data_IF_922407768869
#
_entry.id   IF_922407768869
#
_cell.length_a   1.000
_cell.length_b   1.000
_cell.length_c   1.000
_cell.angle_alpha   90.00
_cell.angle_beta   90.00
_cell.angle_gamma   90.00
#
_symmetry.space_group_name_H-M   'P 1'
#
loop_
_entity.id
_entity.type
_entity.pdbx_description
1 polymer ?
#
# COMPACT_ATOMS: atom_id res chain seq x y z
N UNK A 1 7.86 -40.45 25.87
CA UNK A 1 7.84 -41.18 25.00
C UNK A 1 6.68 -41.13 24.12
N UNK A 2 6.53 -41.16 22.57
CA UNK A 2 5.96 -42.28 22.36
C UNK A 2 4.86 -40.58 21.47
N UNK A 3 4.38 -40.68 20.30
CA UNK A 3 3.63 -39.68 19.57
C UNK A 3 3.15 -38.82 20.51
N UNK A 4 2.75 -37.41 20.82
CA UNK A 4 1.85 -36.54 20.94
C UNK A 4 0.35 -36.32 19.85
N UNK A 5 -0.35 -36.62 20.53
CA UNK A 5 -2.20 -36.91 19.32
C UNK A 5 -2.84 -35.77 19.91
N UNK A 6 -3.51 -34.81 19.02
CA UNK A 6 -3.93 -34.06 19.14
C UNK A 6 -5.65 -34.51 18.52
N UNK A 7 -6.78 -35.43 18.82
CA UNK A 7 -7.57 -36.06 18.04
C UNK A 7 -9.19 -35.65 18.52
N UNK A 8 -9.27 -34.92 19.64
CA UNK A 8 -10.40 -34.44 20.31
C UNK A 8 -10.73 -32.83 20.15
N UNK A 9 -11.71 -32.56 19.97
CA UNK A 9 -12.52 -30.66 19.90
C UNK A 9 -12.29 -30.89 21.53
N UNK A 10 -11.80 -29.23 21.33
CA UNK A 10 -11.56 -28.49 22.72
C UNK A 10 -9.81 -29.34 23.35
N UNK A 11 -9.34 -30.17 22.40
CA UNK A 11 -7.92 -29.96 23.27
C UNK A 11 -7.15 -28.87 23.77
N UNK A 12 -6.24 -28.91 24.90
CA UNK A 12 -5.86 -28.21 25.73
C UNK A 12 -4.40 -28.38 25.97
N UNK A 13 -3.55 -27.83 25.82
CA UNK A 13 -2.13 -27.67 26.46
C UNK A 13 -1.97 -26.96 27.25
N UNK A 14 -1.14 -27.18 28.09
CA UNK A 14 -0.49 -26.70 28.94
C UNK A 14 1.39 -26.97 29.63
N UNK A 15 1.79 -25.66 29.95
CA UNK A 15 3.40 -26.29 30.46
C UNK A 15 3.36 -25.71 32.44
N UNK A 16 2.71 -26.84 33.05
CA UNK A 16 3.35 -25.77 34.16
C UNK A 16 4.80 -25.64 35.06
N UNK A 17 5.61 -25.68 34.22
CA UNK A 17 7.14 -26.02 34.08
C UNK A 17 7.31 -24.34 33.27
N UNK A 18 8.15 -23.51 33.71
CA UNK A 18 8.93 -22.29 33.56
C UNK A 18 9.72 -22.68 31.96
N UNK A 19 9.36 -22.28 30.97
CA UNK A 19 10.29 -22.32 29.40
C UNK A 19 10.50 -23.76 29.12
N UNK A 20 9.62 -24.89 29.66
CA UNK A 20 10.15 -26.23 28.94
C UNK A 20 10.59 -26.63 27.98
N UNK A 21 11.27 -27.17 27.70
CA UNK A 21 12.05 -27.44 26.12
C UNK A 21 11.64 -28.83 25.99
N UNK A 22 11.08 -29.26 25.37
CA UNK A 22 10.77 -31.22 25.05
C UNK A 22 11.75 -31.19 24.18
N UNK A 23 12.97 -32.11 25.01
CA UNK A 23 14.22 -32.57 24.13
C UNK A 23 13.88 -34.29 23.87
N UNK A 24 12.59 -34.79 23.98
CA UNK A 24 12.14 -36.24 23.44
C UNK A 24 12.12 -36.24 22.25
N UNK A 25 11.74 -35.00 21.54
CA UNK A 25 11.11 -35.03 20.24
C UNK A 25 10.22 -35.88 19.57
N UNK A 26 9.13 -36.19 20.44
CA UNK A 26 8.91 -37.18 20.28
C UNK A 26 7.37 -36.19 19.31
N UNK A 27 6.96 -37.18 17.68
CA UNK A 27 6.29 -36.98 16.52
C UNK A 27 4.71 -36.33 17.62
N UNK A 28 4.52 -35.28 16.81
CA UNK A 28 3.43 -34.73 17.25
C UNK A 28 2.10 -34.73 15.85
N UNK A 29 1.11 -35.33 16.12
CA UNK A 29 -0.19 -35.50 15.21
C UNK A 29 -1.18 -34.35 15.62
N UNK A 30 -1.57 -33.26 14.65
CA UNK A 30 -2.69 -32.50 14.94
C UNK A 30 -3.86 -32.91 14.14
N UNK A 31 -4.78 -33.70 14.82
CA UNK A 31 -5.39 -34.45 13.90
C UNK A 31 -7.42 -33.69 14.62
N UNK A 32 -7.03 -32.52 15.83
CA UNK A 32 -7.72 -31.49 16.00
C UNK A 32 -7.29 -30.24 16.40
N UNK A 33 -8.19 -28.99 16.21
CA UNK A 33 -7.95 -28.19 16.95
C UNK A 33 -7.49 -27.63 17.95
N UNK A 34 -6.59 -27.35 18.82
CA UNK A 34 -6.14 -27.21 19.89
C UNK A 34 -5.32 -25.94 20.79
N UNK A 35 -5.92 -25.45 22.23
CA UNK A 35 -5.90 -24.57 22.60
C UNK A 35 -4.76 -24.75 23.48
N UNK A 36 -3.32 -23.56 23.44
CA UNK A 36 -2.56 -23.62 24.45
C UNK A 36 -2.96 -22.34 25.54
N UNK A 37 -3.22 -23.00 26.45
CA UNK A 37 -3.29 -21.77 27.73
C UNK A 37 -2.28 -21.19 28.25
N UNK A 38 -1.37 -21.87 28.29
CA UNK A 38 0.23 -20.91 28.42
C UNK A 38 0.58 -20.56 29.83
N UNK A 39 0.21 -21.22 30.29
CA UNK A 39 0.84 -20.64 31.98
C UNK A 39 2.38 -21.13 32.03
N UNK A 40 3.16 -20.92 31.14
CA UNK A 40 4.24 -20.66 30.95
C UNK A 40 4.58 -21.39 29.29
N UNK A 41 5.75 -20.29 28.99
CA UNK A 41 6.17 -20.82 27.87
C UNK A 41 6.72 -22.05 27.75
N UNK A 42 6.56 -23.00 26.57
CA UNK A 42 6.51 -24.07 26.19
C UNK A 42 7.07 -24.44 24.35
N UNK A 43 8.09 -25.00 24.41
CA UNK A 43 8.74 -25.79 23.15
C UNK A 43 8.28 -26.94 22.95
N UNK A 44 7.81 -28.05 21.59
CA UNK A 44 7.45 -29.03 21.75
C UNK A 44 8.90 -29.71 21.08
N UNK A 45 10.19 -29.59 21.20
CA UNK A 45 11.12 -30.05 20.30
C UNK A 45 11.14 -30.31 19.13
N UNK A 46 11.99 -30.62 18.30
CA UNK A 46 12.10 -30.79 16.59
C UNK A 46 11.45 -32.29 16.51
N UNK A 47 10.42 -32.91 17.27
CA UNK A 47 10.06 -34.07 16.58
C UNK A 47 8.59 -33.83 15.55
N UNK A 48 8.71 -34.39 14.02
CA UNK A 48 7.92 -33.93 13.25
C UNK A 48 6.48 -33.73 13.47
N UNK A 49 6.37 -32.81 12.75
CA UNK A 49 4.09 -32.30 13.12
C UNK A 49 3.46 -32.69 11.98
N UNK A 50 2.58 -34.07 12.12
CA UNK A 50 1.43 -33.95 11.18
C UNK A 50 0.61 -33.29 11.27
N UNK A 51 0.29 -32.91 10.25
CA UNK A 51 -1.54 -32.08 9.94
C UNK A 51 -2.36 -33.33 9.32
N UNK A 52 -3.00 -33.78 10.28
CA UNK A 52 -4.40 -34.37 10.15
C UNK A 52 -5.35 -33.92 9.38
N UNK A 53 -6.22 -34.92 8.28
CA UNK A 53 -7.36 -34.17 7.86
C UNK A 53 -8.48 -33.98 8.66
N UNK A 54 -8.87 -32.34 8.18
CA UNK A 54 -9.81 -31.74 9.32
C UNK A 54 -11.38 -32.65 9.46
N UNK A 55 -11.95 -32.25 10.55
CA UNK A 55 -13.03 -33.08 11.12
C UNK A 55 -14.53 -32.82 9.78
N UNK A 56 -14.15 -31.82 8.97
CA UNK A 56 -15.49 -31.87 8.01
C UNK A 56 -14.44 -31.72 6.43
N UNK A 57 -14.89 -32.08 5.75
CA UNK A 57 -15.00 -32.07 4.41
C UNK A 57 -14.44 -30.20 3.63
N UNK A 58 -15.12 -29.51 4.49
CA UNK A 58 -14.86 -27.98 3.85
C UNK A 58 -13.79 -27.21 4.98
N UNK A 59 -13.40 -27.58 6.05
CA UNK A 59 -11.95 -27.37 6.76
C UNK A 59 -10.72 -27.50 6.50
N UNK A 60 -9.75 -26.49 5.88
CA UNK A 60 -8.72 -26.74 5.36
C UNK A 60 -7.47 -26.35 5.82
N UNK A 61 -7.68 -26.17 7.05
CA UNK A 61 -6.72 -25.50 8.09
C UNK A 61 -6.82 -26.33 9.72
N UNK A 62 -5.69 -26.49 10.34
CA UNK A 62 -5.51 -26.86 11.43
C UNK A 62 -5.52 -25.44 12.54
N UNK A 63 -6.36 -25.21 13.74
CA UNK A 63 -6.16 -24.26 14.33
C UNK A 63 -5.29 -24.09 15.64
N UNK A 64 -4.39 -23.74 15.52
CA UNK A 64 -3.70 -23.72 17.24
C UNK A 64 -3.72 -22.18 17.71
N UNK A 65 -4.85 -22.39 19.12
CA UNK A 65 -4.83 -21.29 20.13
C UNK A 65 -4.00 -21.01 20.64
N UNK A 66 -3.42 -20.04 21.01
CA UNK A 66 -2.31 -19.17 21.96
C UNK A 66 -3.33 -18.17 22.79
N UNK A 67 -3.08 -18.76 24.03
CA UNK A 67 -3.86 -17.49 25.14
C UNK A 67 -2.87 -16.64 25.46
N UNK A 68 -1.65 -17.64 25.96
CA UNK A 68 -0.70 -16.74 26.98
C UNK A 68 0.81 -17.14 26.59
N UNK A 69 1.78 -16.18 26.60
CA UNK A 69 3.07 -16.79 26.81
C UNK A 69 3.28 -17.26 25.14
N UNK A 70 4.59 -18.05 24.43
CA UNK A 70 4.96 -18.36 23.93
C UNK A 70 4.91 -19.93 23.50
N UNK A 71 4.30 -20.13 22.49
CA UNK A 71 4.37 -21.61 21.88
C UNK A 71 5.41 -21.83 21.11
N UNK A 72 6.12 -22.97 20.99
CA UNK A 72 7.23 -23.07 20.25
C UNK A 72 6.98 -24.23 19.15
N UNK A 73 6.80 -24.53 17.88
CA UNK A 73 6.96 -25.64 17.14
C UNK A 73 8.42 -25.78 16.21
N UNK A 74 9.27 -26.59 16.82
CA UNK A 74 10.38 -26.86 16.68
C UNK A 74 10.97 -27.76 15.54
N UNK A 75 9.56 -28.59 15.05
CA UNK A 75 9.62 -29.83 14.20
C UNK A 75 9.01 -29.08 13.00
N UNK A 76 9.08 -29.87 11.82
CA UNK A 76 8.74 -29.71 10.45
C UNK A 76 7.21 -29.94 10.49
N UNK A 77 6.30 -29.22 10.49
CA UNK A 77 4.70 -29.42 9.82
C UNK A 77 4.81 -29.58 8.47
N UNK A 78 3.86 -30.92 8.38
CA UNK A 78 3.47 -30.98 7.15
C UNK A 78 1.98 -32.12 6.90
N UNK A 79 2.02 -32.39 5.65
CA UNK A 79 0.60 -32.91 5.94
C UNK A 79 0.68 -34.37 5.82
N UNK A 80 -0.28 -35.19 6.14
CA UNK A 80 -1.10 -36.38 6.22
C UNK A 80 -0.94 -36.91 4.88
N UNK A 81 -1.59 -36.09 3.77
CA UNK A 81 -2.26 -36.47 2.72
C UNK A 81 -3.07 -35.32 2.14
N UNK A 82 -4.67 -34.65 2.62
CA UNK A 82 -4.95 -33.52 2.01
C UNK A 82 -3.97 -32.46 1.93
N UNK A 83 -4.52 -31.63 1.21
CA UNK A 83 -3.82 -30.21 1.36
C UNK A 83 -4.18 -29.34 2.81
N UNK A 84 -3.93 -29.62 3.80
CA UNK A 84 -4.00 -28.86 5.39
C UNK A 84 -3.18 -27.70 5.31
N UNK A 85 -3.54 -26.54 5.89
CA UNK A 85 -3.13 -25.74 6.26
C UNK A 85 -2.76 -25.33 7.72
N UNK A 86 -2.60 -24.43 8.27
CA UNK A 86 -2.51 -23.65 9.48
C UNK A 86 -3.00 -22.58 10.04
N UNK A 87 -3.68 -22.60 11.10
CA UNK A 87 -4.51 -21.18 11.35
C UNK A 87 -4.02 -20.82 13.25
N UNK A 88 -3.56 -19.72 12.88
CA UNK A 88 -2.90 -18.95 14.69
C UNK A 88 -4.11 -18.34 15.32
N UNK A 89 -4.58 -18.74 16.32
CA UNK A 89 -5.60 -17.96 17.00
C UNK A 89 -5.30 -17.59 18.65
N UNK A 90 -5.44 -17.36 19.18
CA UNK A 90 -5.21 -16.43 20.80
C UNK A 90 -4.13 -15.32 20.50
N UNK A 91 -4.06 -14.78 21.67
CA UNK A 91 -4.09 -13.50 21.71
C UNK A 91 -2.18 -12.95 22.02
N UNK A 92 -1.42 -14.38 22.00
CA UNK A 92 -0.12 -14.60 22.26
C UNK A 92 0.87 -15.69 20.85
N UNK A 93 1.86 -15.78 21.05
CA UNK A 93 2.95 -15.87 19.95
C UNK A 93 2.87 -17.92 19.62
N UNK A 94 2.81 -17.76 18.81
CA UNK A 94 2.95 -19.01 18.23
C UNK A 94 4.63 -18.83 17.16
N UNK A 95 5.40 -19.46 17.14
CA UNK A 95 6.58 -19.69 16.77
C UNK A 95 6.89 -20.70 16.14
N UNK A 96 7.23 -20.77 15.13
CA UNK A 96 7.66 -22.16 13.92
C UNK A 96 9.04 -21.93 13.56
N UNK A 97 9.54 -22.68 13.89
CA UNK A 97 11.30 -22.77 14.07
C UNK A 97 11.64 -24.14 13.47
N UNK A 98 11.53 -23.98 12.45
CA UNK A 98 11.38 -25.08 11.03
C UNK A 98 11.02 -24.67 9.77
N UNK A 99 11.44 -24.94 8.73
CA UNK A 99 11.14 -24.86 7.70
C UNK A 99 9.88 -26.14 6.93
N UNK A 100 8.76 -25.40 7.20
CA UNK A 100 7.24 -26.43 7.34
C UNK A 100 7.32 -26.85 5.48
N UNK A 101 6.50 -28.02 5.31
CA UNK A 101 6.15 -28.24 4.27
C UNK A 101 4.33 -28.21 3.82
N UNK A 102 3.90 -28.30 4.76
CA UNK A 102 2.64 -28.38 4.35
C UNK A 102 2.27 -27.17 3.23
N UNK A 103 1.72 -27.44 2.20
CA UNK A 103 1.10 -26.74 1.48
C UNK A 103 -0.71 -26.42 1.11
N UNK A 104 -0.99 -25.88 1.97
CA UNK A 104 -2.28 -25.15 2.38
C UNK A 104 -1.89 -23.79 3.20
N UNK A 105 -3.22 -23.24 2.76
CA UNK A 105 -3.20 -21.68 3.34
C UNK A 105 -2.60 -21.12 4.89
N UNK A 106 -1.68 -20.54 5.16
CA UNK A 106 -1.52 -20.24 6.75
C UNK A 106 -2.36 -18.62 6.99
N UNK A 107 -3.02 -18.95 8.33
CA UNK A 107 -3.84 -18.39 8.93
C UNK A 107 -3.74 -17.63 10.02
N UNK A 108 -4.03 -16.38 10.17
CA UNK A 108 -3.69 -15.34 11.66
C UNK A 108 -5.00 -14.76 11.97
N UNK A 109 -5.63 -15.17 12.65
CA UNK A 109 -6.85 -14.82 13.31
C UNK A 109 -6.69 -13.84 14.07
N UNK A 110 -5.33 -13.50 15.04
CA UNK A 110 -5.30 -13.28 16.63
C UNK A 110 -3.88 -13.51 16.66
N UNK A 111 -3.50 -12.07 17.42
CA UNK A 111 -2.04 -12.58 18.78
C UNK A 111 -0.73 -12.26 16.91
N UNK A 112 0.33 -12.86 17.50
CA UNK A 112 1.32 -13.12 16.38
C UNK A 112 2.14 -14.57 16.23
N UNK A 113 2.42 -14.80 14.73
CA UNK A 113 2.64 -15.92 14.14
C UNK A 113 4.08 -15.30 13.82
N UNK A 114 5.09 -15.77 14.52
CA UNK A 114 6.23 -15.43 14.50
C UNK A 114 6.91 -16.60 14.00
N UNK A 115 8.31 -16.18 12.63
CA UNK A 115 8.88 -17.26 12.03
C UNK A 115 10.77 -17.35 12.96
N UNK A 116 11.13 -18.06 13.04
CA UNK A 116 12.28 -18.12 13.48
C UNK A 116 13.62 -19.39 12.59
N UNK A 117 12.90 -19.40 11.27
CA UNK A 117 13.80 -19.81 10.71
C UNK A 117 13.25 -19.05 9.04
N UNK A 118 14.26 -18.86 7.94
CA UNK A 118 13.76 -18.82 6.65
C UNK A 118 12.84 -19.75 6.26
N UNK A 119 11.84 -19.17 5.14
CA UNK A 119 10.79 -19.29 4.89
C UNK A 119 9.84 -21.12 5.61
N UNK A 120 9.91 -20.66 7.01
CA UNK A 120 8.73 -21.39 8.13
C UNK A 120 7.70 -21.67 7.56
N UNK A 121 6.94 -20.49 6.75
CA UNK A 121 5.96 -20.94 6.11
C UNK A 121 6.31 -21.26 4.03
N UNK A 122 5.97 -22.18 3.66
CA UNK A 122 6.97 -22.79 2.57
C UNK A 122 6.32 -22.25 1.62
N UNK A 123 7.57 -21.99 1.11
CA UNK A 123 7.17 -20.66 -0.18
C UNK A 123 6.43 -21.14 -1.42
N UNK A 124 5.95 -19.46 -1.37
CA UNK A 124 4.65 -19.42 -2.41
C UNK A 124 2.99 -20.14 -1.90
N UNK A 125 2.97 -20.20 -0.49
CA UNK A 125 1.86 -20.29 0.37
C UNK A 125 1.49 -19.43 0.28
N UNK A 126 0.05 -18.87 0.43
CA UNK A 126 -0.83 -18.10 0.63
C UNK A 126 -0.88 -18.01 2.38
N UNK A 127 -0.66 -16.20 2.23
CA UNK A 127 -0.89 -16.11 4.17
C UNK A 127 -1.80 -15.31 4.34
N UNK A 128 -2.98 -15.50 5.00
CA UNK A 128 -3.79 -14.73 5.43
C UNK A 128 -3.77 -14.05 6.40
N UNK A 129 -3.80 -13.08 7.02
CA UNK A 129 -3.98 -11.97 8.04
C UNK A 129 -5.12 -11.73 8.29
N UNK A 130 -6.61 -11.97 9.03
CA UNK A 130 -7.77 -12.02 9.51
C UNK A 130 -8.29 -13.15 8.57
N UNK A 131 -7.75 -14.04 8.76
CA UNK A 131 -9.10 -15.28 8.44
C UNK A 131 -10.62 -15.65 9.29
N UNK A 132 -11.75 -15.05 8.50
CA UNK A 132 -13.16 -15.20 8.81
C UNK A 132 -13.70 -14.90 10.48
N UNK A 133 -13.13 -13.60 11.27
CA UNK A 133 -13.97 -13.26 12.70
C UNK A 133 -14.28 -11.80 12.02
N UNK A 134 -15.24 -11.77 12.92
CA UNK A 134 -16.16 -10.67 13.24
C UNK A 134 -15.62 -10.22 14.64
N UNK A 135 -14.41 -9.30 14.90
CA UNK A 135 -13.86 -9.40 15.88
C UNK A 135 -15.03 -7.82 16.78
N UNK A 136 -16.00 -8.85 17.90
CA UNK A 136 -16.67 -7.98 18.83
C UNK A 136 -15.74 -8.11 20.07
N UNK A 137 -14.43 -7.92 20.03
CA UNK A 137 -13.74 -8.06 21.14
C UNK A 137 -12.45 -7.97 21.28
N UNK A 138 -11.65 -7.75 22.51
CA UNK A 138 -10.46 -7.01 22.57
C UNK A 138 -9.17 -8.01 22.55
N UNK A 139 -9.11 -8.62 21.11
CA UNK A 139 -7.99 -9.24 20.76
C UNK A 139 -7.13 -8.68 20.07
N UNK A 140 -5.77 -9.04 20.13
CA UNK A 140 -4.56 -8.99 19.93
C UNK A 140 -4.55 -8.85 18.29
N UNK A 141 -4.09 -7.82 17.32
CA UNK A 141 -4.13 -7.82 16.47
C UNK A 141 -3.15 -8.81 15.51
N UNK A 142 -4.07 -9.39 14.22
CA UNK A 142 -2.93 -10.55 14.09
C UNK A 142 -1.84 -9.85 13.29
N UNK A 143 -0.96 -10.24 13.71
CA UNK A 143 0.82 -9.82 13.15
C UNK A 143 1.68 -11.15 13.08
N UNK A 144 1.99 -10.57 11.72
CA UNK A 144 3.01 -11.92 11.26
C UNK A 144 4.48 -11.38 11.18
N UNK A 145 5.53 -11.71 12.26
CA UNK A 145 6.53 -11.22 12.70
C UNK A 145 7.66 -12.44 11.97
N UNK A 146 8.52 -11.83 10.75
CA UNK A 146 9.46 -12.25 10.49
C UNK A 146 10.54 -12.52 11.18
N UNK A 147 11.13 -12.03 12.59
CA UNK A 147 12.18 -11.89 13.26
C UNK A 147 13.31 -12.12 13.17
N UNK A 148 14.02 -11.52 11.85
CA UNK A 148 15.17 -11.25 10.82
C UNK A 148 15.27 -12.69 10.35
N UNK A 149 14.24 -13.50 9.58
CA UNK A 149 14.21 -14.12 8.63
C UNK A 149 13.83 -13.58 7.44
N UNK A 150 13.86 -14.05 6.25
CA UNK A 150 13.27 -14.01 5.11
C UNK A 150 12.13 -14.42 4.75
N UNK A 151 10.98 -14.68 4.34
CA UNK A 151 10.01 -14.93 3.92
C UNK A 151 9.69 -14.78 2.37
N UNK A 152 8.99 -16.09 1.65
CA UNK A 152 8.39 -15.93 0.15
C UNK A 152 6.83 -16.64 0.31
N UNK A 153 6.20 -15.85 0.22
CA UNK A 153 4.87 -15.98 0.17
C UNK A 153 4.10 -15.46 -1.65
N UNK A 154 2.93 -16.60 -1.73
CA UNK A 154 2.61 -16.19 -3.06
C UNK A 154 1.18 -15.61 -3.41
N UNK A 155 0.89 -15.24 -1.99
CA UNK A 155 -0.27 -14.23 -1.40
C UNK A 155 -0.54 -13.53 -0.41
N UNK A 156 -1.10 -12.41 -0.36
CA UNK A 156 -0.76 -11.65 1.22
C UNK A 156 -2.38 -11.65 1.02
N UNK A 157 -3.18 -12.32 1.94
CA UNK A 157 -4.37 -11.34 1.85
C UNK A 157 -4.70 -10.47 3.73
N UNK A 158 -4.71 -9.27 3.48
CA UNK A 158 -4.77 -8.30 5.17
C UNK A 158 -6.22 -8.08 5.47
N UNK A 159 -6.81 -8.24 6.56
CA UNK A 159 -7.89 -7.61 6.74
C UNK A 159 -7.96 -5.99 7.43
N UNK A 160 -8.74 -5.37 7.71
CA UNK A 160 -8.96 -4.33 8.44
C UNK A 160 -9.71 -4.21 9.59
N UNK A 161 -9.54 -4.43 10.81
CA UNK A 161 -10.56 -4.98 11.93
C UNK A 161 -10.95 -3.69 12.41
N UNK A 162 -12.16 -4.00 12.85
CA UNK A 162 -12.65 -2.79 13.81
C UNK A 162 -12.50 -2.70 14.58
N UNK A 163 -12.67 -1.41 15.46
CA UNK A 163 -12.01 -0.85 16.66
C UNK A 163 -10.88 -0.39 16.07
N UNK A 164 -10.17 0.32 15.04
CA UNK A 164 -9.12 0.94 14.62
C UNK A 164 -7.79 0.19 14.57
N UNK A 165 -7.56 -1.11 14.77
CA UNK A 165 -6.76 -1.76 14.59
C UNK A 165 -6.46 -2.86 12.92
N UNK A 166 -5.31 -2.35 12.80
CA UNK A 166 -4.79 -3.00 11.15
C UNK A 166 -4.09 -4.08 11.33
N UNK A 167 -3.99 -5.28 10.45
CA UNK A 167 -3.34 -6.05 10.43
C UNK A 167 -1.51 -6.01 10.35
N UNK A 168 -0.81 -6.51 10.47
CA UNK A 168 0.78 -6.16 10.89
C UNK A 168 1.76 -7.10 10.00
N UNK A 169 2.68 -6.91 9.19
CA UNK A 169 3.79 -7.84 8.94
C UNK A 169 5.24 -6.80 9.44
N UNK A 170 5.56 -7.46 10.28
CA UNK A 170 6.89 -6.63 10.94
C UNK A 170 8.25 -7.58 11.51
N UNK A 171 9.73 -7.04 11.14
CA UNK A 171 10.51 -7.35 12.04
C UNK A 171 10.48 -7.11 13.03
N UNK A 172 10.64 -8.07 14.33
CA UNK A 172 10.90 -7.31 16.01
C UNK A 172 12.08 -7.86 15.87
N UNK A 173 12.78 -8.52 15.21
CA UNK A 173 14.68 -8.87 15.44
C UNK A 173 15.45 -7.84 14.60
N UNK A 174 15.63 -6.54 15.59
CA UNK A 174 16.14 -5.23 14.64
C UNK A 174 17.48 -5.83 14.41
N UNK A 175 18.25 -6.48 15.06
CA UNK A 175 19.65 -7.06 14.97
C UNK A 175 19.92 -8.09 13.51
N UNK A 176 18.63 -8.43 12.94
CA UNK A 176 18.72 -8.95 11.56
C UNK A 176 17.69 -8.82 10.71
N UNK A 177 18.27 -8.87 9.45
CA UNK A 177 17.41 -7.96 8.32
C UNK A 177 16.94 -9.09 8.01
N UNK A 178 15.32 -9.24 7.50
CA UNK A 178 14.51 -9.43 7.21
C UNK A 178 13.87 -9.13 5.52
N UNK A 179 13.93 -9.97 4.58
CA UNK A 179 12.51 -9.92 3.35
C UNK A 179 11.76 -10.74 3.15
N UNK A 180 10.73 -9.81 3.15
CA UNK A 180 9.60 -9.87 2.80
C UNK A 180 9.28 -10.70 0.82
N UNK A 181 8.98 -11.58 0.29
CA UNK A 181 9.19 -11.67 -0.76
C UNK A 181 8.20 -12.15 -1.41
N UNK A 182 7.72 -11.05 -2.81
CA UNK A 182 6.22 -11.11 -3.25
C UNK A 182 6.36 -11.75 -4.58
N UNK A 183 5.51 -13.01 -4.99
CA UNK A 183 5.58 -13.55 -6.03
C UNK A 183 3.99 -14.00 -6.43
N UNK A 184 3.12 -13.13 -6.35
CA UNK A 184 1.51 -13.49 -6.38
C UNK A 184 1.10 -12.95 -8.22
N UNK A 185 2.13 -12.02 -8.57
CA UNK A 185 1.61 -11.22 -9.48
C UNK A 185 0.48 -10.39 -9.28
N UNK A 186 -0.27 -10.53 -9.99
CA UNK A 186 -2.01 -9.65 -10.26
C UNK A 186 -2.29 -10.34 -8.79
N UNK A 187 -2.30 -11.15 -7.96
CA UNK A 187 -2.77 -11.14 -6.81
C UNK A 187 -1.55 -11.49 -5.23
N UNK A 188 -0.64 -10.85 -5.61
CA UNK A 188 0.24 -10.64 -4.59
C UNK A 188 -0.08 -10.37 -3.24
N UNK A 189 -0.96 -9.44 -3.04
CA UNK A 189 -1.27 -8.60 -1.90
C UNK A 189 -2.62 -8.38 -2.22
N UNK A 190 -3.76 -8.24 -1.16
CA UNK A 190 -5.52 -7.94 -1.21
C UNK A 190 -5.60 -7.60 0.10
N UNK A 191 -5.68 -6.11 0.76
CA UNK A 191 -6.16 -6.10 1.48
C UNK A 191 -7.79 -5.44 1.64
N UNK A 192 -8.70 -6.57 1.92
CA UNK A 192 -10.00 -6.89 1.51
C UNK A 192 -10.83 -5.52 2.33
N UNK A 193 -12.21 -5.58 1.93
CA UNK A 193 -12.65 -3.77 3.05
C UNK A 193 -13.31 -4.81 4.31
N UNK A 194 -13.57 -3.67 5.03
CA UNK A 194 -14.42 -3.84 6.38
C UNK A 194 -15.49 -4.60 6.20
N UNK A 195 -16.21 -5.36 6.99
CA UNK A 195 -18.04 -5.26 6.80
C UNK A 195 -18.32 -3.86 7.30
N UNK A 196 -19.41 -3.36 6.18
CA UNK A 196 -19.81 -2.03 6.06
C UNK A 196 -19.88 -1.51 7.18
N UNK A 197 -19.50 0.22 7.37
CA UNK A 197 -19.67 0.70 8.88
C UNK A 197 -18.62 1.11 9.91
N UNK A 198 -17.57 0.34 9.76
CA UNK A 198 -16.45 0.38 10.85
C UNK A 198 -15.26 1.30 10.29
N UNK A 199 -14.46 1.88 11.71
CA UNK A 199 -14.08 2.71 11.53
C UNK A 199 -12.34 1.54 11.74
N UNK A 200 -11.83 1.71 11.29
CA UNK A 200 -9.92 0.67 10.76
C UNK A 200 -8.89 1.23 10.82
N UNK A 201 -8.24 0.77 11.69
CA UNK A 201 -6.81 1.26 11.68
C UNK A 201 -5.86 0.82 10.53
N UNK A 202 -4.67 1.37 10.01
CA UNK A 202 -4.00 1.04 9.02
C UNK A 202 -3.59 -0.21 8.76
N UNK A 203 -3.57 -0.97 8.03
CA UNK A 203 -2.68 -2.04 7.99
C UNK A 203 -1.16 -1.71 7.49
N UNK A 204 -0.31 -2.36 8.16
CA UNK A 204 1.12 -2.01 7.58
C UNK A 204 1.97 -3.07 7.41
N UNK A 205 2.59 -3.33 6.62
CA UNK A 205 4.08 -3.65 6.44
C UNK A 205 5.44 -3.03 6.98
N UNK A 206 6.24 -3.31 7.67
CA UNK A 206 7.52 -2.77 8.59
C UNK A 206 8.31 -4.02 8.66
N UNK A 207 8.86 -4.19 7.57
CA UNK A 207 10.20 -5.60 7.53
C UNK A 207 11.04 -4.20 7.21
N UNK A 208 12.42 -5.25 6.88
CA UNK A 208 13.57 -4.34 6.40
C UNK A 208 13.24 -4.31 4.67
N UNK A 209 12.36 -5.44 4.09
CA UNK A 209 12.90 -5.35 2.84
C UNK A 209 11.47 -5.71 2.47
N UNK A 210 10.38 -5.20 1.18
CA UNK A 210 9.63 -5.80 0.23
C UNK A 210 10.08 -6.02 -0.59
N UNK A 211 10.57 -7.52 -1.18
CA UNK A 211 11.37 -7.79 -2.71
C UNK A 211 9.94 -8.07 -3.81
N UNK A 212 9.50 -7.53 -4.64
CA UNK A 212 8.43 -7.94 -5.99
C UNK A 212 8.93 -8.65 -6.22
N UNK A 213 10.43 -10.01 -6.34
CA UNK A 213 10.86 -10.92 -7.00
C UNK A 213 11.17 -10.11 -8.59
N UNK A 214 11.34 -8.94 -8.91
CA UNK A 214 11.70 -8.92 -9.77
C UNK A 214 10.47 -8.20 -11.29
N UNK A 215 9.09 -8.88 -11.03
CA UNK A 215 8.09 -9.15 -11.78
C UNK A 215 6.92 -7.82 -11.47
N UNK A 216 5.65 -7.53 -12.03
CA UNK A 216 4.83 -6.56 -11.42
C UNK A 216 4.18 -7.25 -10.35
N UNK A 217 3.94 -6.43 -9.70
CA UNK A 217 3.10 -6.89 -8.22
C UNK A 217 1.97 -6.21 -8.05
N UNK A 218 0.87 -6.50 -7.75
CA UNK A 218 -0.59 -5.69 -7.73
C UNK A 218 -1.14 -5.99 -6.19
N UNK A 219 -1.15 -4.49 -5.66
CA UNK A 219 -1.98 -4.60 -4.31
C UNK A 219 -3.02 -3.91 -4.62
N UNK A 220 -3.88 -4.90 -4.50
CA UNK A 220 -5.35 -4.79 -4.01
C UNK A 220 -6.20 -4.53 -2.87
N UNK A 221 -6.16 -3.21 -3.09
CA UNK A 221 -6.18 -2.39 -2.04
C UNK A 221 -7.64 -1.84 -1.73
N UNK A 222 -8.71 -2.49 -0.96
CA UNK A 222 -10.04 -1.99 -0.40
C UNK A 222 -10.17 -0.93 0.23
N UNK A 223 -11.20 0.22 -0.09
CA UNK A 223 -11.26 1.24 0.63
C UNK A 223 -11.81 0.92 1.78
N UNK A 224 -10.94 1.23 2.76
CA UNK A 224 -11.74 1.28 4.49
C UNK A 224 -11.68 2.54 4.99
N UNK A 225 -12.57 3.05 6.07
CA UNK A 225 -11.96 3.94 6.87
C UNK A 225 -10.53 4.71 7.30
N UNK A 226 -10.04 4.16 7.27
CA UNK A 226 -8.11 4.11 7.42
C UNK A 226 -7.58 4.85 6.19
N UNK A 227 -6.99 6.04 6.96
CA UNK A 227 -6.43 6.50 5.65
C UNK A 227 -4.78 7.16 6.38
N UNK A 228 -3.73 6.54 5.62
CA UNK A 228 -4.02 5.35 4.75
C UNK A 228 -4.47 3.90 5.23
N UNK A 229 -4.68 3.33 3.96
CA UNK A 229 -5.68 1.57 4.38
C UNK A 229 -4.31 1.05 4.76
N UNK A 230 -3.59 0.82 3.67
CA UNK A 230 -2.45 0.28 3.38
C UNK A 230 -0.78 1.24 3.68
N UNK A 231 0.20 1.10 4.71
CA UNK A 231 1.25 1.48 5.25
C UNK A 231 2.34 0.52 5.01
N UNK A 232 3.14 0.83 4.08
CA UNK A 232 4.51 0.26 4.00
C UNK A 232 5.57 1.31 4.54
N UNK A 233 6.42 0.52 5.58
CA UNK A 233 7.62 1.68 6.01
C UNK A 233 8.94 0.84 5.60
N UNK A 234 8.89 0.12 4.73
CA UNK A 234 9.62 -1.47 4.29
C UNK A 234 10.99 -0.57 2.70
N UNK A 235 11.93 -0.87 2.80
CA UNK A 235 12.61 -0.69 1.38
C UNK A 235 11.98 -1.47 0.49
N UNK A 236 10.85 -1.06 -0.88
CA UNK A 236 10.62 -1.71 -1.82
C UNK A 236 11.42 -1.52 -2.79
N UNK A 237 11.98 -3.41 -3.39
CA UNK A 237 12.93 -3.38 -4.37
C UNK A 237 12.33 -4.05 -5.30
N UNK A 238 13.42 -3.91 -6.50
CA UNK A 238 12.67 -5.24 -7.57
C UNK A 238 11.61 -4.94 -8.28
N UNK A 239 10.76 -5.17 -9.75
CA UNK A 239 10.22 -5.56 -10.26
C UNK A 239 9.18 -4.16 -10.75
N UNK A 240 7.97 -4.42 -10.09
CA UNK A 240 7.25 -2.91 -10.70
C UNK A 240 6.06 -3.02 -9.26
N UNK A 241 5.52 -1.86 -9.02
CA UNK A 241 4.65 -2.19 -8.59
C UNK A 241 3.01 -1.60 -9.61
N UNK A 242 1.71 -2.16 -9.17
CA UNK A 242 0.19 -2.26 -9.95
C UNK A 242 -0.30 -1.84 -8.27
N UNK A 243 -1.16 -0.11 -8.00
CA UNK A 243 -2.10 0.04 -7.10
C UNK A 243 -3.74 0.01 -7.87
N UNK A 244 -4.01 -1.07 -7.17
CA UNK A 244 -5.98 -1.36 -7.54
C UNK A 244 -6.79 -1.21 -6.53
N UNK A 245 -7.76 -1.31 -6.98
CA UNK A 245 -8.98 -0.83 -5.72
C UNK A 245 -9.39 0.71 -5.71
N UNK A 246 -10.00 0.64 -4.53
CA UNK A 246 -10.43 2.17 -4.30
C UNK A 246 -9.12 2.58 -3.02
N UNK A 247 -8.95 2.13 -2.18
CA UNK A 247 -8.40 2.22 -1.42
C UNK A 247 -6.87 3.18 -1.23
N UNK A 248 -6.21 3.41 -0.30
CA UNK A 248 -5.47 4.22 -0.10
C UNK A 248 -3.93 3.82 0.56
N UNK A 249 -2.86 3.20 -0.50
CA UNK A 249 -1.82 2.69 0.14
C UNK A 249 -0.44 3.82 0.13
N UNK A 250 -0.11 4.07 1.34
CA UNK A 250 1.25 4.84 1.37
C UNK A 250 2.33 4.32 1.29
N UNK A 251 3.68 4.24 0.52
CA UNK A 251 4.68 4.30 0.70
C UNK A 251 5.63 5.50 1.20
N UNK A 252 5.86 4.90 2.51
CA UNK A 252 6.62 5.79 3.27
C UNK A 252 8.34 5.61 4.20
N UNK A 253 8.19 3.89 3.02
CA UNK A 253 9.92 3.68 3.40
C UNK A 253 10.73 4.23 1.83
N UNK A 254 12.04 3.98 1.65
CA UNK A 254 12.67 3.81 0.53
C UNK A 254 12.29 2.86 -0.64
N UNK A 255 12.09 3.66 -2.08
CA UNK A 255 11.82 2.70 -2.89
C UNK A 255 12.70 2.78 -4.06
N UNK A 256 13.18 1.42 -4.24
CA UNK A 256 14.63 1.00 -5.05
C UNK A 256 14.03 0.53 -6.63
N UNK A 257 12.88 -0.37 -6.46
CA UNK A 257 13.01 -0.92 -7.53
C UNK A 257 12.70 -0.03 -9.13
N UNK A 258 13.11 -0.64 -9.92
CA UNK A 258 13.39 0.72 -11.09
C UNK A 258 12.09 0.37 -12.37
N UNK A 259 11.34 -0.68 -12.45
CA UNK A 259 9.98 -0.73 -13.23
C UNK A 259 9.00 0.30 -12.75
N UNK A 260 8.20 0.14 -13.99
CA UNK A 260 6.93 1.32 -13.72
C UNK A 260 5.96 0.93 -12.52
N UNK A 261 5.66 2.12 -12.02
CA UNK A 261 4.77 2.57 -11.16
C UNK A 261 3.26 2.83 -11.43
N UNK A 262 2.33 1.69 -11.34
CA UNK A 262 0.48 1.69 -12.01
C UNK A 262 -0.22 1.96 -11.23
N UNK A 263 -1.20 2.68 -11.48
CA UNK A 263 -2.42 3.12 -10.46
C UNK A 263 -3.38 2.94 -11.37
N UNK A 264 -3.95 2.09 -10.84
CA UNK A 264 -5.59 1.62 -11.51
C UNK A 264 -7.10 2.20 -10.85
N UNK A 265 -6.42 2.31 -9.32
CA UNK A 265 -7.74 2.57 -8.56
C UNK A 265 -7.24 3.46 -7.17
N UNK A 266 -8.32 3.91 -6.76
CA UNK A 266 -7.84 4.57 -5.46
C UNK A 266 -7.09 5.69 -5.35
N UNK A 267 -5.82 5.43 -4.22
CA UNK A 267 -4.49 6.40 -4.39
C UNK A 267 -3.21 5.53 -3.78
N UNK A 268 -2.58 6.26 -4.82
CA UNK A 268 -0.84 5.67 -3.68
C UNK A 268 -0.56 7.20 -3.75
N UNK A 269 0.04 6.89 -1.81
CA UNK A 269 0.61 8.19 -1.84
C UNK A 269 2.13 7.51 -1.28
N UNK A 270 3.05 9.10 -2.10
CA UNK A 270 4.39 8.73 -1.72
C UNK A 270 4.44 9.99 -0.33
N UNK A 271 5.32 9.73 0.78
CA UNK A 271 5.11 10.72 1.80
C UNK A 271 6.41 10.34 2.47
N UNK A 272 6.60 11.40 3.05
CA UNK A 272 8.17 11.02 4.19
C UNK A 272 9.20 11.52 3.31
N UNK A 273 10.56 11.42 4.10
CA UNK A 273 11.99 11.76 3.37
C UNK A 273 12.15 10.47 2.40
N UNK A 274 11.64 9.51 2.59
CA UNK A 274 11.73 8.11 2.38
C UNK A 274 11.11 7.66 1.25
N UNK A 275 9.81 8.20 0.99
CA UNK A 275 8.68 7.54 0.39
C UNK A 275 8.70 7.81 -1.17
N UNK A 276 9.79 8.73 -1.89
CA UNK A 276 10.36 9.34 -3.35
C UNK A 276 10.32 7.30 -4.01
N UNK A 277 9.60 7.45 -4.97
CA UNK A 277 9.99 6.43 -6.39
C UNK A 277 10.71 6.85 -7.11
N UNK A 278 11.34 8.22 -7.21
CA UNK A 278 12.40 8.11 -8.49
C UNK A 278 13.19 7.41 -9.35
N UNK A 279 13.31 6.13 -8.61
CA UNK A 279 14.39 4.96 -9.26
C UNK A 279 13.30 4.47 -10.53
N UNK A 280 11.68 4.74 -10.23
CA UNK A 280 10.81 4.12 -11.47
C UNK A 280 11.18 5.05 -12.73
N UNK A 281 10.78 3.79 -13.65
CA UNK A 281 11.13 4.15 -15.03
C UNK A 281 10.13 4.83 -15.77
N UNK A 282 9.22 4.39 -15.19
CA UNK A 282 7.72 5.18 -15.42
C UNK A 282 6.47 5.33 -14.71
N UNK A 283 5.89 6.30 -14.97
CA UNK A 283 4.22 6.22 -14.38
C UNK A 283 3.17 5.65 -14.89
N UNK A 284 2.16 5.09 -15.06
CA UNK A 284 1.03 4.61 -15.10
C UNK A 284 -0.42 5.45 -14.53
N UNK A 285 -1.52 5.93 -14.72
CA UNK A 285 -2.52 6.15 -14.25
C UNK A 285 -3.81 5.77 -15.26
N UNK A 286 -4.54 5.03 -14.92
CA UNK A 286 -6.08 5.11 -15.16
C UNK A 286 -6.86 4.40 -14.07
N UNK A 287 -8.48 4.30 -14.61
CA UNK A 287 -9.17 3.88 -13.56
C UNK A 287 -9.46 4.26 -12.53
N UNK A 288 -9.68 6.00 -12.44
CA UNK A 288 -9.83 7.01 -11.33
C UNK A 288 -8.59 6.98 -10.37
N UNK A 289 -7.57 6.08 -10.81
CA UNK A 289 -6.50 6.68 -9.67
C UNK A 289 -5.24 7.19 -9.85
N UNK A 290 -4.94 7.55 -8.46
CA UNK A 290 -4.50 8.95 -8.40
C UNK A 290 -3.20 8.55 -7.72
N UNK A 291 -1.93 9.28 -8.29
CA UNK A 291 -0.67 9.56 -7.44
C UNK A 291 -0.88 10.53 -6.66
N UNK A 292 -0.49 10.78 -5.24
CA UNK A 292 -0.61 11.47 -4.09
C UNK A 292 1.12 11.90 -3.58
N UNK A 293 1.34 13.14 -3.98
CA UNK A 293 2.35 13.63 -3.72
C UNK A 293 2.60 15.14 -2.72
N UNK A 294 2.89 13.86 -1.02
CA UNK A 294 2.71 14.85 0.13
C UNK A 294 4.19 15.58 0.40
N UNK A 295 4.36 16.73 0.80
CA UNK A 295 5.23 17.58 1.17
C UNK A 295 5.25 18.25 2.61
N UNK A 296 5.65 17.71 3.64
CA UNK A 296 6.07 18.58 5.48
C UNK A 296 7.22 19.61 4.68
N UNK A 297 7.14 20.74 5.30
CA UNK A 297 8.04 21.50 5.76
C UNK A 297 9.60 21.69 5.21
N UNK A 298 10.15 20.67 6.15
CA UNK A 298 11.26 20.06 6.02
C UNK A 298 11.68 19.17 4.76
N UNK A 299 11.35 19.22 3.54
CA UNK A 299 11.34 18.37 2.52
C UNK A 299 10.90 19.18 0.76
N UNK A 300 11.26 20.22 0.89
CA UNK A 300 11.49 21.49 -0.01
C UNK A 300 12.32 20.81 -1.07
N UNK A 301 13.48 20.18 -0.80
CA UNK A 301 14.33 19.64 -2.05
C UNK A 301 14.00 18.10 -2.32
N UNK A 302 12.77 17.19 -2.25
CA UNK A 302 13.04 16.03 -2.06
C UNK A 302 12.24 15.25 -3.72
N UNK A 303 13.14 14.96 -4.70
CA UNK A 303 12.59 14.43 -5.71
C UNK A 303 11.90 13.53 -5.15
N UNK A 304 10.53 13.60 -5.92
CA UNK A 304 9.41 12.42 -5.47
C UNK A 304 9.26 11.35 -7.08
N UNK A 305 9.20 11.70 -7.55
CA UNK A 305 9.22 10.70 -9.28
C UNK A 305 10.60 11.49 -9.74
N UNK A 306 11.35 10.40 -10.67
CA UNK A 306 12.51 10.65 -11.38
C UNK A 306 11.89 11.80 -12.55
N UNK A 307 12.39 13.16 -12.79
CA UNK A 307 12.13 14.28 -13.83
C UNK A 307 12.61 13.70 -14.95
N UNK A 308 13.12 12.03 -15.62
CA UNK A 308 13.22 11.41 -16.99
C UNK A 308 12.17 10.19 -17.08
N UNK A 309 10.98 10.09 -16.01
CA UNK A 309 10.06 9.28 -15.73
C UNK A 309 8.73 9.70 -16.78
N UNK A 310 8.61 9.15 -17.69
CA UNK A 310 7.03 9.63 -18.64
C UNK A 310 5.94 9.53 -17.78
N UNK A 311 4.65 9.84 -17.70
CA UNK A 311 3.78 10.01 -17.47
C UNK A 311 2.87 9.46 -18.33
N UNK A 312 2.20 8.40 -18.41
CA UNK A 312 1.16 7.86 -19.25
C UNK A 312 -0.12 7.85 -18.52
N UNK A 313 -1.04 8.81 -18.91
CA UNK A 313 -2.41 8.60 -18.21
C UNK A 313 -3.32 8.15 -19.40
N UNK A 314 -4.07 7.18 -19.12
CA UNK A 314 -5.59 6.48 -19.57
C UNK A 314 -6.96 6.92 -18.64
N UNK A 315 -6.86 8.67 -17.65
CA UNK A 315 -7.83 9.04 -16.93
C UNK A 315 -7.05 9.28 -15.33
N UNK A 316 -7.60 9.38 -14.39
CA UNK A 316 -7.30 9.38 -13.19
C UNK A 316 -5.99 10.78 -12.52
N UNK A 317 -5.57 10.50 -11.80
CA UNK A 317 -4.76 12.33 -11.39
C UNK A 317 -3.67 12.14 -10.57
N UNK A 318 -2.65 13.10 -10.16
CA UNK A 318 -1.69 13.85 -9.90
C UNK A 318 -2.22 14.87 -8.46
N UNK A 319 -1.91 14.16 -7.65
CA UNK A 319 -2.33 15.33 -6.31
C UNK A 319 -0.52 15.78 -5.48
N UNK A 320 -0.64 17.21 -5.71
CA UNK A 320 0.77 17.53 -5.33
C UNK A 320 0.32 18.49 -3.96
N UNK A 321 0.35 17.72 -2.65
CA UNK A 321 0.08 18.50 -1.41
C UNK A 321 1.05 19.08 -0.36
N UNK A 322 1.25 19.83 -0.12
CA UNK A 322 2.57 20.63 0.39
C UNK A 322 1.77 21.17 1.67
N UNK A 323 2.14 21.10 2.77
CA UNK A 323 1.93 21.69 3.60
C UNK A 323 2.39 23.47 3.63
N UNK A 324 1.26 23.91 4.10
CA UNK A 324 1.54 25.81 4.03
C UNK A 324 2.07 26.24 5.35
N UNK A 325 3.59 26.55 4.61
CA UNK A 325 4.43 27.09 6.27
C UNK A 325 4.64 28.33 5.65
N UNK A 326 5.07 29.48 6.31
CA UNK A 326 5.69 30.84 5.90
C UNK A 326 7.08 30.81 5.63
N UNK A 327 7.56 31.37 4.21
CA UNK A 327 8.77 30.97 3.35
C UNK A 327 9.12 29.58 2.91
N UNK A 328 7.95 28.84 3.18
CA UNK A 328 8.36 27.12 2.43
C UNK A 328 7.84 27.31 1.03
N UNK A 329 8.91 26.91 0.09
CA UNK A 329 9.16 26.94 -1.08
C UNK A 329 9.39 25.64 -2.00
N UNK A 330 8.61 25.15 -2.60
CA UNK A 330 8.27 23.76 -2.85
C UNK A 330 8.62 23.53 -4.30
N UNK A 331 9.19 22.54 -4.69
CA UNK A 331 9.71 22.67 -6.31
C UNK A 331 9.75 20.92 -6.64
N UNK A 332 8.87 20.09 -7.73
CA UNK A 332 9.15 19.22 -8.12
C UNK A 332 9.15 19.26 -9.80
N UNK A 333 9.73 18.52 -10.16
CA UNK A 333 10.03 18.40 -11.77
C UNK A 333 9.77 16.99 -12.05
N UNK A 334 9.02 16.63 -13.24
CA UNK A 334 7.98 15.07 -13.51
C UNK A 334 8.64 15.29 -15.06
N UNK A 335 8.76 14.11 -15.49
CA UNK A 335 8.79 13.78 -16.88
C UNK A 335 7.81 14.16 -17.55
N UNK A 336 7.50 13.65 -19.30
CA UNK A 336 6.64 14.22 -20.23
C UNK A 336 5.20 13.32 -19.51
N UNK A 337 4.02 14.24 -19.46
CA UNK A 337 2.80 13.70 -19.35
C UNK A 337 2.17 13.44 -20.65
N UNK A 338 1.93 12.28 -20.97
CA UNK A 338 0.85 11.60 -22.12
C UNK A 338 -0.52 11.64 -21.99
N UNK A 339 -1.33 12.54 -21.92
CA UNK A 339 -2.41 11.88 -21.51
C UNK A 339 -3.11 11.40 -22.76
N UNK A 340 -3.47 9.98 -22.70
CA UNK A 340 -4.04 9.07 -23.93
C UNK A 340 -5.78 8.61 -23.98
N UNK A 341 -6.15 8.79 -22.50
CA UNK A 341 -7.92 8.63 -22.97
C UNK A 341 -8.72 9.07 -21.19
N UNK A 342 -9.75 9.42 -21.04
CA UNK A 342 -10.23 9.51 -20.38
C UNK A 342 -9.51 11.23 -19.14
N UNK A 343 -10.11 11.25 -18.27
CA UNK A 343 -9.86 13.10 -17.84
C UNK A 343 -8.56 12.61 -16.79
N UNK A 344 -7.52 13.37 -16.97
CA UNK A 344 -6.54 13.29 -15.81
C UNK A 344 -6.44 14.61 -15.27
N UNK A 345 -6.31 14.63 -14.22
CA UNK A 345 -6.46 15.49 -13.04
C UNK A 345 -4.73 15.92 -12.57
N UNK A 346 -4.61 17.23 -12.64
CA UNK A 346 -3.62 17.76 -11.92
C UNK A 346 -3.45 18.89 -10.65
N UNK A 347 -3.83 18.50 -9.18
CA UNK A 347 -4.39 19.45 -8.31
C UNK A 347 -3.42 19.79 -7.31
N UNK A 348 -2.74 20.64 -7.05
CA UNK A 348 -2.29 21.47 -6.31
C UNK A 348 -3.15 21.61 -5.19
N UNK A 349 -3.06 20.64 -3.94
CA UNK A 349 -4.69 20.39 -3.34
C UNK A 349 -4.62 21.89 -2.23
N UNK A 350 -3.11 22.12 -1.60
CA UNK A 350 -3.15 23.27 -0.79
C UNK A 350 -2.60 24.48 -1.34
N UNK A 351 -3.54 25.80 -1.38
CA UNK A 351 -2.79 26.86 -1.72
C UNK A 351 -1.70 27.44 -0.97
N UNK A 352 -0.84 28.02 -1.37
CA UNK A 352 0.27 28.47 -0.68
C UNK A 352 0.10 30.29 -0.92
N UNK A 353 -1.09 30.66 -1.01
CA UNK A 353 -1.23 31.89 -0.69
C UNK A 353 -1.39 32.35 0.55
N UNK A 354 -2.14 31.26 1.42
CA UNK A 354 -2.38 31.36 3.14
C UNK A 354 -1.90 31.47 3.81
N UNK A 355 -0.30 30.84 3.73
CA UNK A 355 1.01 30.91 4.85
C UNK A 355 1.86 32.39 5.04
N UNK A 356 1.59 33.29 4.13
CA UNK A 356 2.33 34.87 4.23
C UNK A 356 1.50 35.65 5.43
N UNK A 357 2.21 35.34 6.26
CA UNK A 357 2.07 36.62 7.58
C UNK A 357 2.63 38.11 6.69
N UNK A 358 1.34 38.96 6.91
CA UNK A 358 1.96 40.43 6.08
C UNK A 358 3.00 40.59 6.42
N UNK A 359 4.26 40.68 6.66
CA UNK A 359 5.57 40.89 6.72
C UNK A 359 6.48 39.79 6.35
N UNK A 360 6.01 38.65 6.10
CA UNK A 360 7.09 37.54 5.84
C UNK A 360 7.43 37.23 4.58
N UNK A 361 8.49 36.09 4.38
CA UNK A 361 8.81 35.83 2.60
C UNK A 361 7.22 34.60 2.46
N UNK A 362 6.94 34.89 1.10
CA UNK A 362 5.61 34.07 0.79
C UNK A 362 5.86 33.10 0.52
N UNK A 363 5.00 31.77 0.71
CA UNK A 363 5.46 30.61 0.42
C UNK A 363 4.71 30.06 -1.17
N UNK A 364 5.73 29.05 -1.96
CA UNK A 364 5.37 29.01 -3.44
C UNK A 364 5.50 27.47 -3.17
N UNK A 365 4.81 27.48 -4.59
CA UNK A 365 5.14 25.42 -4.95
C UNK A 365 5.20 26.18 -6.49
N UNK A 366 5.74 24.83 -6.70
CA UNK A 366 5.86 24.71 -8.77
C UNK A 366 5.61 23.42 -9.10
N UNK A 367 4.99 22.77 -9.65
CA UNK A 367 5.12 21.43 -10.52
C UNK A 367 5.26 21.59 -11.51
N UNK A 368 6.65 21.24 -12.01
CA UNK A 368 6.96 21.62 -14.27
C UNK A 368 6.83 19.74 -14.08
N UNK A 369 6.02 19.52 -15.82
CA UNK A 369 6.00 18.58 -16.22
C UNK A 369 7.39 18.67 -17.30
N UNK A 370 8.04 17.80 -17.64
CA UNK A 370 8.74 17.88 -18.70
C UNK A 370 8.64 17.68 -19.86
N UNK A 371 7.19 17.76 -20.20
CA UNK A 371 6.51 17.87 -21.90
C UNK A 371 4.70 17.80 -21.47
N UNK A 372 3.93 18.06 -22.34
CA UNK A 372 2.77 17.98 -22.04
C UNK A 372 1.96 17.56 -23.70
N UNK A 373 1.28 15.98 -23.45
CA UNK A 373 0.97 15.75 -25.09
C UNK A 373 -0.62 15.05 -24.72
N UNK A 374 -1.13 15.24 -25.60
CA UNK A 374 -2.62 14.84 -25.81
C UNK A 374 -2.54 13.72 -26.46
N UNK A 375 -3.43 12.71 -26.84
CA UNK A 375 -3.76 12.10 -27.67
C UNK A 375 -5.24 11.74 -28.03
N UNK A 376 -6.18 11.62 -28.91
CA UNK A 376 -7.34 10.79 -28.61
C UNK A 376 -8.28 11.73 -28.34
N UNK A 377 -9.30 11.31 -27.74
CA UNK A 377 -10.29 12.43 -26.65
C UNK A 377 -10.11 12.49 -25.03
N UNK A 378 -8.60 12.41 -24.49
CA UNK A 378 -7.74 12.49 -23.49
C UNK A 378 -8.50 14.28 -23.24
N UNK A 379 -8.76 14.44 -21.86
CA UNK A 379 -8.85 15.77 -21.67
C UNK A 379 -7.63 16.14 -20.10
N UNK A 380 -7.19 17.49 -19.57
CA UNK A 380 -6.14 17.65 -18.90
C UNK A 380 -7.01 18.98 -17.83
N UNK A 381 -7.04 18.60 -16.46
CA UNK A 381 -7.34 19.76 -15.60
C UNK A 381 -6.29 20.22 -15.22
N UNK A 382 -5.88 21.52 -14.39
CA UNK A 382 -4.83 22.12 -13.72
C UNK A 382 -5.93 22.54 -13.39
N UNK A 383 -5.49 22.67 -11.94
CA UNK A 383 -6.31 22.69 -10.62
C UNK A 383 -5.33 23.15 -9.40
N UNK A 384 -5.95 24.46 -8.69
CA UNK A 384 -5.08 24.75 -7.63
C UNK A 384 -6.14 25.73 -6.97
N UNK A 385 -6.18 24.87 -5.03
CA UNK A 385 -7.11 24.98 -4.71
C UNK A 385 -7.33 26.39 -4.30
N UNK A 386 -8.54 27.24 -4.26
CA UNK A 386 -8.88 28.43 -4.30
C UNK A 386 -8.72 29.33 -5.19
N UNK A 387 -7.72 29.46 -5.99
CA UNK A 387 -7.36 30.19 -6.48
C UNK A 387 -6.89 30.20 -8.19
N UNK A 388 -7.32 28.88 -8.56
CA UNK A 388 -6.68 28.33 -10.13
C UNK A 388 -4.71 28.31 -10.28
N UNK A 389 -4.45 27.82 -11.32
CA UNK A 389 -3.05 27.76 -11.63
C UNK A 389 -2.61 29.53 -11.86
N UNK A 390 -1.57 29.92 -11.10
CA UNK A 390 -0.84 30.93 -10.90
C UNK A 390 0.53 31.13 -11.41
N UNK A 391 1.22 32.78 -11.42
CA UNK A 391 2.13 32.55 -12.35
C UNK A 391 3.00 32.77 -10.77
N UNK A 392 2.76 33.05 -9.79
CA UNK A 392 3.58 33.00 -8.63
C UNK A 392 3.46 31.99 -7.38
N UNK A 393 2.44 31.72 -6.71
CA UNK A 393 2.29 31.00 -5.81
C UNK A 393 2.15 29.62 -6.17
N UNK A 394 1.06 29.62 -6.90
CA UNK A 394 0.51 28.06 -7.06
C UNK A 394 0.67 27.55 -8.76
N UNK A 395 1.78 27.21 -8.97
CA UNK A 395 2.66 27.44 -10.10
C UNK A 395 2.55 26.11 -10.27
N UNK A 396 1.83 25.82 -11.89
CA UNK A 396 2.18 24.09 -13.17
C UNK A 396 2.79 24.79 -13.93
N UNK A 397 3.96 24.07 -14.77
CA UNK A 397 4.71 24.56 -15.24
C UNK A 397 4.71 23.68 -16.45
N UNK A 398 4.99 23.92 -17.92
CA UNK A 398 5.78 23.13 -18.95
C UNK A 398 6.96 23.22 -19.32
N UNK A 399 7.60 22.25 -19.19
CA UNK A 399 9.65 22.45 -19.73
C UNK A 399 9.34 22.45 -21.31
N UNK A 400 10.13 23.89 -21.56
CA UNK A 400 10.21 23.77 -23.06
C UNK A 400 8.73 24.63 -23.98
N UNK A 401 7.52 25.02 -23.06
CA UNK A 401 6.56 25.73 -23.82
C UNK A 401 6.52 26.91 -23.69
N UNK A 402 6.45 27.77 -25.05
CA UNK A 402 5.97 28.76 -25.35
C UNK A 402 5.01 29.60 -25.09
N UNK A 403 5.00 30.54 -24.81
CA UNK A 403 3.69 31.58 -25.02
C UNK A 403 2.89 30.90 -25.90
N UNK A 404 1.74 30.94 -25.14
CA UNK A 404 0.36 30.52 -26.54
C UNK A 404 0.06 32.44 -26.74
N UNK A 405 -0.38 32.31 -27.86
CA UNK A 405 -0.81 33.60 -28.69
C UNK A 405 -1.96 34.36 -28.11
N UNK A 406 -1.75 35.53 -27.69
CA UNK A 406 -2.90 36.30 -27.39
C UNK A 406 -4.23 36.03 -27.99
N UNK A 407 -5.11 35.35 -27.16
CA UNK A 407 -6.71 34.45 -27.41
C UNK A 407 -6.65 33.77 -27.76
N UNK A 408 -5.28 32.86 -27.79
CA UNK A 408 -5.24 31.33 -28.50
C UNK A 408 -5.43 30.67 -27.15
N UNK A 409 -5.64 28.98 -26.92
CA UNK A 409 -5.58 28.30 -25.78
C UNK A 409 -4.35 26.96 -26.40
N UNK A 410 -4.15 26.63 -25.04
CA UNK A 410 -3.48 25.46 -25.46
C UNK A 410 -4.43 24.38 -26.12
N UNK A 411 -5.60 23.92 -26.11
CA UNK A 411 -6.17 23.15 -27.37
C UNK A 411 -7.44 23.16 -25.97
N UNK A 412 -8.89 23.03 -26.54
CA UNK A 412 -9.82 22.60 -26.08
C UNK A 412 -10.13 22.03 -24.84
N UNK A 413 -9.07 20.76 -25.12
CA UNK A 413 -8.72 19.63 -24.39
C UNK A 413 -8.11 19.96 -22.91
N UNK A 414 -7.86 21.30 -22.52
CA UNK A 414 -7.42 21.55 -20.91
C UNK A 414 -7.57 23.07 -20.88
N UNK A 415 -7.68 22.44 -19.44
CA UNK A 415 -8.71 23.79 -18.85
C UNK A 415 -8.05 23.80 -17.57
N UNK A 416 -8.22 25.12 -16.77
CA UNK A 416 -7.78 25.35 -14.89
C UNK A 416 -8.93 25.63 -14.12
N UNK A 417 -8.88 25.55 -13.09
CA UNK A 417 -10.04 25.08 -12.19
C UNK A 417 -9.27 25.34 -10.43
N UNK A 418 -10.31 25.42 -9.71
CA UNK A 418 -10.27 25.74 -7.94
C UNK A 418 -10.16 24.02 -7.83
N UNK A 419 -10.70 23.43 -8.42
CA UNK A 419 -10.49 21.58 -7.82
C UNK A 419 -11.07 20.61 -9.19
N UNK A 420 -10.99 19.44 -8.76
CA UNK A 420 -11.08 18.60 -10.13
C UNK A 420 -12.59 18.24 -10.30
N UNK A 421 -13.41 19.23 -9.45
CA UNK A 421 -15.17 19.01 -10.35
C UNK A 421 -15.45 20.19 -10.62
N UNK A 422 -14.35 21.68 -10.80
CA UNK A 422 -14.75 22.68 -10.59
C UNK A 422 -14.15 23.87 -11.64
N UNK A 423 -13.76 23.37 -13.18
CA UNK A 423 -12.72 23.65 -14.01
C UNK A 423 -14.03 25.38 -14.69
N UNK A 424 -12.95 26.45 -14.27
CA UNK A 424 -13.66 27.67 -14.54
C UNK A 424 -12.89 28.36 -15.73
N UNK A 425 -12.38 28.21 -16.45
CA UNK A 425 -11.42 28.67 -17.73
C UNK A 425 -10.68 27.43 -18.70
N UNK A 426 -10.68 27.91 -19.74
CA UNK A 426 -9.18 26.94 -20.94
C UNK A 426 -7.73 27.35 -20.42
N UNK A 427 -7.12 26.34 -20.13
CA UNK A 427 -5.72 26.95 -19.76
C UNK A 427 -4.87 27.58 -20.72
N UNK A 428 -3.59 28.75 -20.96
CA UNK A 428 -3.35 28.97 -21.60
C UNK A 428 -1.73 28.74 -21.32
N UNK A 429 -0.48 28.86 -21.84
CA UNK A 429 0.63 29.43 -21.46
C UNK A 429 1.16 31.03 -21.41
N UNK A 430 1.51 31.21 -20.21
CA UNK A 430 2.14 32.52 -20.17
C UNK A 430 3.55 32.73 -20.50
N UNK A 431 4.42 33.63 -20.62
CA UNK A 431 6.12 33.76 -21.27
C UNK A 431 6.95 32.82 -20.77
N UNK A 432 6.93 31.99 -19.62
CA UNK A 432 7.65 31.39 -18.68
C UNK A 432 7.31 30.54 -18.67
N UNK A 433 6.51 29.84 -19.67
CA UNK A 433 5.61 27.85 -20.06
C UNK A 433 4.87 27.92 -18.92
N UNK A 434 4.52 28.84 -17.95
CA UNK A 434 3.29 28.42 -16.94
C UNK A 434 1.77 28.42 -17.11
N UNK A 435 1.42 27.43 -16.84
CA UNK A 435 -0.06 27.46 -16.95
C UNK A 435 -0.85 28.26 -16.17
N UNK A 436 -2.40 28.84 -17.19
CA UNK A 436 -2.84 30.05 -16.08
C UNK A 436 -3.87 29.61 -17.35
N UNK A 437 -5.23 30.25 -16.52
CA UNK A 437 -6.34 30.63 -16.83
C UNK A 437 -6.21 31.54 -18.84
N UNK A 438 -6.85 31.21 -19.13
CA UNK A 438 -6.80 31.66 -20.45
C UNK A 438 -7.55 33.47 -20.55
N UNK A 439 -8.50 33.53 -19.17
CA UNK A 439 -8.98 34.95 -19.22
C UNK A 439 -10.18 34.85 -20.18
N UNK A 440 -10.93 34.05 -20.71
CA UNK A 440 -11.81 33.97 -21.63
C UNK A 440 -13.15 34.65 -20.72
N UNK A 441 -14.03 35.49 -21.13
CA UNK A 441 -15.17 35.63 -20.35
C UNK A 441 -16.17 35.13 -20.10
N UNK A 442 -16.71 34.33 -19.12
CA UNK A 442 -17.97 33.43 -18.29
C UNK A 442 -18.87 33.62 -19.44
N UNK A 443 -19.73 34.39 -20.17
CA UNK A 443 -20.20 34.44 -20.99
C UNK A 443 -20.28 33.78 -22.02
N UNK A 444 -19.36 33.51 -22.34
CA UNK A 444 -18.69 33.18 -23.56
C UNK A 444 -19.24 31.14 -23.96
N UNK A 445 -19.04 30.12 -22.90
CA UNK A 445 -19.01 29.04 -23.22
C UNK A 445 -19.98 28.18 -21.87
N UNK A 446 -21.17 27.39 -22.51
CA UNK A 446 -22.00 27.11 -21.34
C UNK A 446 -21.54 25.53 -20.70
N UNK A 447 -20.41 24.65 -20.97
CA UNK A 447 -19.83 24.23 -20.40
C UNK A 447 -18.42 23.68 -20.56
N UNK A 448 -17.82 24.53 -19.59
CA UNK A 448 -16.44 24.22 -19.21
C UNK A 448 -16.03 22.49 -18.69
N UNK A 449 -16.96 21.51 -18.50
CA UNK A 449 -17.13 19.97 -17.94
C UNK A 449 -16.93 19.33 -19.41
N UNK A 450 -17.95 19.43 -19.84
CA UNK A 450 -18.31 18.58 -21.21
C UNK A 450 -17.52 18.24 -22.43
N UNK A 451 -16.30 17.22 -22.06
CA UNK A 451 -15.11 16.76 -23.00
C UNK A 451 -15.44 16.18 -24.12
N UNK A 452 -16.82 15.98 -24.60
CA UNK A 452 -17.70 16.09 -25.97
C UNK A 452 -17.87 17.47 -26.88
N UNK A 453 -17.57 18.29 -26.04
CA UNK A 453 -17.83 19.51 -26.63
C UNK A 453 -16.27 20.00 -27.10
N UNK A 454 -15.55 20.06 -27.03
CA UNK A 454 -14.11 20.44 -26.76
C UNK A 454 -13.83 20.35 -28.77
N UNK A 455 -14.59 20.51 -29.68
CA UNK A 455 -14.33 20.45 -31.06
C UNK A 455 -15.59 21.57 -31.20
N UNK A 456 -14.50 22.84 -31.55
CA UNK A 456 -15.12 23.99 -32.11
C UNK A 456 -14.13 25.19 -32.12
N UNK A 457 -12.96 25.69 -32.54
CA UNK A 457 -12.49 27.07 -32.98
C UNK A 457 -12.07 27.08 -34.02
N UNK A 458 -12.41 26.80 -35.35
CA UNK A 458 -11.85 27.16 -36.74
C UNK A 458 -12.15 28.82 -36.79
#
# INVERSE_FOLDING_TARGET
TGTLTFAGAGAALDSSFGSLILTTNNPVALNADFTFSGSNALNLGTGAVTLGTASTATSTTRTITVNSNVLTIGGVIGNSGSTMGLAKAGNNTLLLNAQNTYTGNTAVTNGTLRIGTNNAIAAGNSLALFAGQTIFGNGAAPTFDLNGFNQSLGSITMGSLQNNVGSTITNTNVASTSTLTLTGGATALTLAVPLSGSSTGASTISTNYVDLAGAAQTFNIYDGSGNPDLNITSIVQNGSIVKANGGQMALQGPNTYTGTTSIFGGQLQVSSNLGSINQSTGLVVGGGGTLVVTNAANQTGIDRLKNTAGITSYGGGLQFSNTASQGVVYAETLGTLTASAGQFDTYLVNNMSSGAGSSGPTNSQTLTLGGLAQSGTAVVTFSANTTQPNATTNVIAVSGATQTTAGQIIGPWATTGVDTGNQQDYAAYNAAGQIVPAAIADSAETTWTNAANAYTMG
#
